data_IF_802012564418
#
_entry.id   IF_802012564418
#
_cell.length_a   1.000
_cell.length_b   1.000
_cell.length_c   1.000
_cell.angle_alpha   90.00
_cell.angle_beta   90.00
_cell.angle_gamma   90.00
#
_symmetry.space_group_name_H-M   'P 1'
#
loop_
_entity.id
_entity.type
_entity.pdbx_description
1 polymer ?
#
# COMPACT_ATOMS: atom_id res chain seq x y z
N UNK A 1 -4.77 -3.58 33.02
CA UNK A 1 -4.95 -3.38 31.57
C UNK A 1 -5.02 -4.23 30.43
N UNK A 2 -6.36 -4.36 30.26
CA UNK A 2 -6.75 -5.06 29.09
C UNK A 2 -6.80 -4.58 27.39
N UNK A 3 -6.34 -5.52 26.74
CA UNK A 3 -5.82 -5.26 25.52
C UNK A 3 -7.33 -5.09 24.86
N UNK A 4 -7.94 -3.92 24.82
CA UNK A 4 -9.26 -4.18 23.85
C UNK A 4 -8.87 -4.75 22.31
N UNK A 5 -9.69 -5.96 22.24
CA UNK A 5 -9.78 -6.60 21.16
C UNK A 5 -10.34 -5.75 19.70
N UNK A 6 -9.59 -4.75 19.42
CA UNK A 6 -10.41 -4.61 17.98
C UNK A 6 -10.81 -4.86 16.75
N UNK A 7 -11.56 -5.59 16.83
CA UNK A 7 -12.24 -6.16 15.97
C UNK A 7 -12.52 -4.84 14.78
N UNK A 8 -12.06 -5.17 13.44
CA UNK A 8 -12.53 -4.10 12.26
C UNK A 8 -13.90 -4.50 12.01
N UNK A 9 -15.37 -3.94 12.41
CA UNK A 9 -15.79 -4.01 12.13
C UNK A 9 -16.35 -3.78 10.12
N UNK A 10 -17.10 -4.58 9.48
CA UNK A 10 -17.18 -4.57 8.37
C UNK A 10 -17.47 -3.25 7.75
N UNK A 11 -17.49 -2.78 6.50
CA UNK A 11 -18.12 -1.44 5.52
C UNK A 11 -19.36 -2.69 4.92
N UNK A 12 -20.06 -2.02 4.45
CA UNK A 12 -21.48 -2.35 3.89
C UNK A 12 -21.12 -1.32 2.27
N UNK A 13 -20.64 -1.82 1.45
CA UNK A 13 -20.61 -0.83 0.23
C UNK A 13 -21.99 -0.60 -0.41
N UNK A 14 -23.16 -1.43 -0.45
CA UNK A 14 -24.53 -0.75 -0.52
C UNK A 14 -25.05 0.32 0.32
N UNK A 15 -24.63 0.38 1.75
CA UNK A 15 -25.32 1.98 2.13
C UNK A 15 -24.99 3.30 2.06
N UNK A 16 -24.17 3.74 0.45
CA UNK A 16 -23.84 4.76 0.25
C UNK A 16 -21.93 4.73 0.42
N UNK A 17 -21.66 6.19 -0.10
CA UNK A 17 -20.25 6.61 0.02
C UNK A 17 -20.10 6.42 0.92
N UNK A 18 -19.11 6.10 2.15
CA UNK A 18 -18.77 6.44 3.62
C UNK A 18 -17.57 7.52 3.36
N UNK A 19 -17.35 8.68 2.39
CA UNK A 19 -16.22 9.59 2.15
C UNK A 19 -16.95 10.67 1.53
N UNK A 20 -17.65 11.32 2.62
CA UNK A 20 -17.96 12.95 2.19
C UNK A 20 -16.03 13.69 2.49
N UNK A 21 -15.14 13.06 1.95
CA UNK A 21 -14.08 14.37 1.14
C UNK A 21 -14.05 15.77 1.45
N UNK A 22 -14.12 16.76 2.35
CA UNK A 22 -14.65 18.24 2.58
C UNK A 22 -13.78 18.52 1.29
N UNK A 23 -14.07 19.62 0.85
CA UNK A 23 -13.71 20.50 -0.61
C UNK A 23 -12.44 21.37 -0.24
N UNK A 24 -12.17 21.36 1.07
CA UNK A 24 -10.51 21.68 2.03
C UNK A 24 -9.46 21.03 1.83
N UNK A 25 -9.79 19.39 2.02
CA UNK A 25 -9.10 18.69 2.07
C UNK A 25 -8.44 18.40 0.59
N UNK A 26 -9.37 18.91 -0.72
CA UNK A 26 -8.81 18.73 -2.01
C UNK A 26 -8.19 19.88 -2.50
N UNK A 27 -8.39 21.00 -1.68
CA UNK A 27 -7.90 22.42 -2.27
C UNK A 27 -6.46 22.65 -1.45
N UNK A 28 -5.89 22.06 -0.56
CA UNK A 28 -4.32 21.79 -0.17
C UNK A 28 -3.57 21.36 -1.33
N UNK A 29 -4.12 20.36 -1.85
CA UNK A 29 -2.96 19.23 -2.92
C UNK A 29 -3.00 20.09 -3.62
N UNK A 30 -3.24 20.94 -4.56
CA UNK A 30 -3.26 21.26 -5.87
C UNK A 30 -1.37 21.97 -5.97
N UNK A 31 -0.57 21.66 -5.57
CA UNK A 31 0.93 22.13 -5.94
C UNK A 31 1.25 21.79 -7.04
N UNK A 32 2.50 21.99 -7.27
CA UNK A 32 3.40 23.07 -8.05
C UNK A 32 4.29 21.10 -8.34
N UNK A 33 4.22 20.45 -9.50
CA UNK A 33 5.31 19.97 -10.26
C UNK A 33 6.03 20.62 -11.46
N UNK A 34 6.94 20.64 -11.98
CA UNK A 34 7.45 21.36 -13.18
C UNK A 34 7.90 19.95 -13.41
N UNK A 35 8.56 19.68 -15.36
CA UNK A 35 9.13 19.19 -15.80
C UNK A 35 9.86 18.73 -15.25
N UNK A 36 10.48 17.08 -15.03
CA UNK A 36 11.45 16.29 -14.43
C UNK A 36 11.78 15.23 -15.36
N UNK A 37 13.74 15.50 -15.29
CA UNK A 37 14.30 14.32 -16.23
C UNK A 37 14.23 13.16 -15.87
N UNK A 38 14.57 11.88 -16.21
CA UNK A 38 14.46 10.94 -15.88
C UNK A 38 15.06 10.22 -15.11
N UNK A 39 16.28 10.60 -14.83
CA UNK A 39 17.11 10.53 -13.36
C UNK A 39 16.41 11.41 -12.19
N UNK A 40 16.01 12.24 -12.45
CA UNK A 40 15.34 13.43 -11.28
C UNK A 40 13.62 12.45 -11.14
N UNK A 41 13.37 12.05 -12.12
CA UNK A 41 11.79 10.82 -11.78
C UNK A 41 11.84 10.04 -10.74
N UNK A 42 13.17 9.09 -10.85
CA UNK A 42 13.72 8.62 -9.58
C UNK A 42 13.83 8.75 -8.34
N UNK A 43 14.37 10.12 -8.41
CA UNK A 43 14.56 11.02 -7.12
C UNK A 43 13.61 11.29 -6.75
N UNK A 44 12.21 11.82 -7.39
CA UNK A 44 11.47 12.59 -7.26
C UNK A 44 9.91 11.30 -6.15
N UNK A 45 10.28 10.05 -6.84
CA UNK A 45 9.60 8.60 -6.65
C UNK A 45 9.86 8.70 -5.07
N UNK A 46 11.41 8.30 -4.57
CA UNK A 46 11.82 8.65 -3.91
C UNK A 46 11.50 9.32 -2.60
N UNK A 47 11.44 10.85 -2.66
CA UNK A 47 11.35 11.86 -2.31
C UNK A 47 10.24 12.10 -1.66
N UNK A 48 9.43 12.02 -2.75
CA UNK A 48 7.69 11.81 -2.53
C UNK A 48 6.98 10.90 -0.94
N UNK A 49 7.69 9.66 -1.65
CA UNK A 49 7.81 8.53 -0.96
C UNK A 49 8.20 8.84 0.86
N UNK A 50 9.40 8.90 0.80
CA UNK A 50 10.22 9.36 2.57
C UNK A 50 9.50 10.20 2.69
N UNK A 51 8.85 11.52 2.33
CA UNK A 51 8.32 12.70 3.32
C UNK A 51 6.89 11.96 3.49
N UNK A 52 6.44 11.07 2.90
CA UNK A 52 4.87 10.79 3.44
C UNK A 52 4.73 9.78 4.45
N UNK A 53 5.71 8.66 4.20
CA UNK A 53 5.93 7.26 5.18
C UNK A 53 6.54 7.85 6.33
N UNK A 54 7.65 9.53 6.67
CA UNK A 54 7.84 9.81 7.67
C UNK A 54 9.17 8.65 7.65
N UNK A 55 10.00 8.89 6.50
CA UNK A 55 11.82 7.98 6.47
C UNK A 55 11.65 6.35 7.17
N UNK A 56 10.33 5.83 7.33
CA UNK A 56 10.33 4.32 7.74
C UNK A 56 9.24 3.32 7.73
N UNK A 57 9.14 2.02 7.74
CA UNK A 57 8.68 0.87 8.13
C UNK A 57 7.21 1.30 8.17
N UNK A 58 6.01 1.50 7.02
CA UNK A 58 4.70 1.67 7.76
C UNK A 58 4.02 0.75 8.51
N UNK A 59 4.80 -0.45 8.47
CA UNK A 59 4.26 -1.31 9.26
C UNK A 59 4.35 -1.85 11.03
N UNK A 60 5.83 -1.33 11.13
CA UNK A 60 6.74 -1.55 12.27
C UNK A 60 7.13 -0.05 12.66
N UNK A 61 7.24 0.82 11.84
CA UNK A 61 8.03 1.74 12.35
C UNK A 61 9.39 2.32 12.17
N UNK A 62 10.47 0.48 11.92
CA UNK A 62 11.88 0.92 11.78
C UNK A 62 12.04 1.86 10.87
N UNK A 63 13.35 2.49 11.38
CA UNK A 63 14.32 4.03 10.33
C UNK A 63 15.36 3.46 10.02
N UNK A 64 15.87 2.33 10.77
CA UNK A 64 17.11 2.06 11.03
C UNK A 64 17.83 2.25 9.49
N UNK A 65 18.87 3.29 9.36
CA UNK A 65 19.70 3.20 7.51
C UNK A 65 20.06 2.21 6.90
N UNK A 66 19.55 1.83 5.48
CA UNK A 66 19.61 0.87 5.21
C UNK A 66 18.73 -0.47 5.22
N UNK A 67 18.07 -0.60 6.12
CA UNK A 67 17.14 -1.34 6.94
C UNK A 67 15.97 -1.41 6.47
N UNK A 68 15.69 -0.12 5.67
CA UNK A 68 14.08 -0.05 4.54
C UNK A 68 14.64 0.17 3.43
N UNK A 69 13.13 -0.50 2.75
CA UNK A 69 13.94 -0.57 1.38
C UNK A 69 12.36 0.24 0.79
N UNK A 70 12.09 0.83 -0.49
CA UNK A 70 11.02 1.03 -1.17
C UNK A 70 10.32 -0.58 -1.94
N UNK A 71 9.14 -0.68 -1.37
CA UNK A 71 8.28 -1.89 -2.59
C UNK A 71 7.05 -1.09 -2.52
N UNK A 72 6.79 -1.91 -3.60
CA UNK A 72 5.81 -1.54 -4.57
C UNK A 72 4.62 -1.99 -4.38
N UNK A 73 3.27 -1.95 -4.92
CA UNK A 73 1.94 -2.67 -4.20
C UNK A 73 1.94 -3.25 -5.96
N UNK A 74 1.67 -2.76 -6.68
CA UNK A 74 2.01 -3.22 -8.20
C UNK A 74 3.27 -3.32 -8.57
N UNK A 75 4.05 -4.50 -8.69
CA UNK A 75 5.59 -4.64 -9.01
C UNK A 75 5.35 -4.58 -10.34
N UNK A 76 7.05 -4.52 -10.58
CA UNK A 76 7.40 -3.91 -11.92
C UNK A 76 7.03 -5.05 -13.40
N UNK A 77 7.64 -6.51 -12.63
CA UNK A 77 7.48 -7.20 -13.10
C UNK A 77 6.05 -7.03 -14.15
N UNK A 78 5.04 -6.61 -13.63
CA UNK A 78 3.16 -7.09 -14.08
C UNK A 78 2.91 -5.84 -15.14
N UNK A 79 3.96 -5.86 -16.13
CA UNK A 79 3.71 -5.08 -16.84
C UNK A 79 2.38 -3.76 -17.60
N UNK A 80 1.31 -5.04 -17.58
CA UNK A 80 0.00 -4.74 -18.03
C UNK A 80 -0.80 -4.61 -16.61
N UNK A 81 -0.74 -5.21 -16.15
CA UNK A 81 -1.65 -4.73 -14.83
C UNK A 81 -1.61 -2.94 -14.27
N UNK A 82 -0.51 -2.23 -14.34
CA UNK A 82 -0.94 -0.90 -14.28
C UNK A 82 -1.89 -0.17 -15.28
N UNK A 83 -1.37 -0.68 -16.79
CA UNK A 83 -2.19 -0.16 -17.78
C UNK A 83 -3.38 -0.57 -17.80
N UNK A 84 -4.20 -1.78 -17.11
CA UNK A 84 -5.50 -2.40 -17.54
C UNK A 84 -5.85 -1.55 -16.27
N UNK A 85 -5.32 -1.31 -14.96
CA UNK A 85 -5.92 -0.14 -14.12
C UNK A 85 -6.59 1.11 -14.81
N UNK A 86 -5.32 1.70 -15.24
CA UNK A 86 -5.87 2.74 -15.85
C UNK A 86 -6.77 2.39 -17.24
N UNK A 87 -6.70 2.01 -18.11
CA UNK A 87 -7.45 1.50 -18.82
C UNK A 87 -9.30 1.05 -18.42
N UNK A 88 -9.42 0.36 -17.27
CA UNK A 88 -10.41 -0.09 -16.57
C UNK A 88 -10.79 0.96 -15.31
N UNK A 89 -10.35 2.50 -15.12
CA UNK A 89 -10.63 3.18 -14.51
C UNK A 89 -10.35 3.11 -12.87
N UNK A 90 -9.48 2.05 -12.30
CA UNK A 90 -8.84 1.52 -11.18
C UNK A 90 -8.22 3.27 -10.30
N UNK A 91 -7.34 3.52 -11.08
CA UNK A 91 -6.76 4.72 -11.35
C UNK A 91 -6.72 5.64 -12.50
N UNK A 92 -6.84 6.61 -12.22
CA UNK A 92 -6.29 7.84 -13.26
C UNK A 92 -5.90 7.17 -14.02
N UNK A 93 -6.19 8.09 -15.67
CA UNK A 93 -5.69 7.33 -16.99
C UNK A 93 -4.16 8.68 -17.21
N UNK A 94 -4.22 9.80 -16.47
CA UNK A 94 -2.89 10.60 -16.29
C UNK A 94 -1.79 10.22 -14.85
N UNK A 95 -2.63 9.20 -14.13
CA UNK A 95 -1.07 8.83 -13.27
C UNK A 95 -0.13 8.23 -14.23
N UNK A 96 1.16 8.74 -13.22
CA UNK A 96 2.34 8.41 -13.62
C UNK A 96 2.76 6.60 -14.21
N UNK A 97 4.12 5.72 -14.90
CA UNK A 97 4.22 5.13 -15.11
C UNK A 97 4.57 4.13 -13.70
N UNK A 98 3.70 3.24 -13.64
CA UNK A 98 4.28 2.05 -12.68
C UNK A 98 5.26 2.15 -12.39
N UNK A 99 6.81 2.88 -12.64
CA UNK A 99 7.99 3.16 -12.17
C UNK A 99 8.24 3.88 -11.39
N UNK A 100 7.42 5.20 -11.87
CA UNK A 100 7.40 6.55 -11.36
C UNK A 100 6.52 7.48 -10.33
N UNK A 101 5.56 6.32 -10.41
CA UNK A 101 4.28 7.02 -9.51
C UNK A 101 4.56 6.55 -7.58
N UNK A 102 4.56 7.60 -7.30
CA UNK A 102 5.03 7.00 -5.76
C UNK A 102 3.55 6.88 -4.93
N UNK A 103 2.26 7.15 -5.94
CA UNK A 103 1.47 6.62 -5.36
C UNK A 103 1.25 4.75 -5.10
N UNK A 104 1.95 4.61 -5.90
CA UNK A 104 2.09 2.72 -5.81
C UNK A 104 3.34 1.99 -4.73
N UNK A 105 4.26 3.00 -4.34
CA UNK A 105 5.09 2.72 -3.30
C UNK A 105 4.91 2.85 -1.84
N UNK A 106 5.54 2.00 -1.16
CA UNK A 106 5.80 2.06 0.41
C UNK A 106 6.99 1.80 0.89
N UNK A 107 7.65 2.55 1.85
CA UNK A 107 8.32 2.08 2.91
C UNK A 107 8.08 0.82 3.59
N UNK A 108 8.87 0.14 3.63
CA UNK A 108 8.97 -0.92 4.22
C UNK A 108 10.15 -1.86 4.83
N UNK A 109 10.63 -2.41 5.67
CA UNK A 109 11.90 -2.89 6.24
C UNK A 109 12.10 -4.00 6.11
N UNK A 110 13.43 -4.61 5.61
CA UNK A 110 13.39 -5.91 4.36
C UNK A 110 12.52 -7.29 4.73
N UNK A 111 12.54 -6.54 6.34
CA UNK A 111 11.68 -8.36 6.68
C UNK A 111 10.08 -8.35 6.49
N UNK A 112 9.40 -7.10 6.45
CA UNK A 112 7.99 -7.02 5.82
C UNK A 112 7.66 -6.41 4.26
N UNK A 113 8.94 -6.25 3.69
CA UNK A 113 9.00 -6.08 2.27
C UNK A 113 8.89 -7.88 1.61
N UNK A 114 9.87 -8.46 2.30
CA UNK A 114 10.05 -9.91 1.81
C UNK A 114 8.61 -10.54 2.13
N UNK A 115 7.86 -10.39 3.52
CA UNK A 115 6.63 -10.79 3.83
C UNK A 115 5.58 -10.19 2.39
N UNK A 116 5.77 -8.98 2.13
CA UNK A 116 4.43 -8.07 1.23
C UNK A 116 4.49 -8.80 0.17
N UNK A 117 5.79 -8.92 -0.70
CA UNK A 117 6.38 -9.69 -2.01
C UNK A 117 5.22 -11.05 -2.22
N UNK A 118 5.89 -12.03 -1.23
CA UNK A 118 5.37 -13.70 -0.88
C UNK A 118 3.85 -13.12 -0.18
N UNK A 119 3.11 -11.72 -0.50
CA UNK A 119 1.51 -12.07 0.31
C UNK A 119 1.26 -12.49 1.49
N UNK A 120 2.10 -13.03 2.45
CA UNK A 120 1.70 -13.12 3.55
C UNK A 120 0.90 -12.26 4.66
N UNK A 121 1.21 -10.94 3.99
CA UNK A 121 0.16 -9.95 4.96
C UNK A 121 -0.46 -9.13 3.79
N UNK A 122 -1.55 -8.61 3.51
CA UNK A 122 -2.12 -7.27 2.93
C UNK A 122 -2.63 -6.02 3.30
N UNK A 123 -2.57 -5.15 3.02
CA UNK A 123 -2.85 -3.67 3.90
C UNK A 123 -4.59 -3.40 3.15
N UNK A 124 -5.13 -3.11 3.45
CA UNK A 124 -6.86 -2.81 3.12
C UNK A 124 -7.23 -1.28 4.30
N UNK A 125 -7.94 -0.63 3.31
CA UNK A 125 -8.34 0.69 3.45
C UNK A 125 -10.02 -0.20 3.96
N UNK A 126 -10.18 1.11 5.08
CA UNK A 126 -11.02 0.81 6.11
C UNK A 126 -11.77 2.58 6.42
N UNK A 127 -11.71 2.65 7.97
CA UNK A 127 -11.32 4.23 8.52
C UNK A 127 -9.72 4.63 8.00
N UNK A 128 -9.12 3.73 8.41
CA UNK A 128 -7.90 3.76 8.32
C UNK A 128 -6.80 2.79 7.18
N UNK A 129 -5.51 2.73 7.01
CA UNK A 129 -4.92 1.54 6.01
C UNK A 129 -4.88 0.62 7.43
N UNK A 130 -4.83 -0.73 7.66
CA UNK A 130 -4.64 -1.60 8.27
C UNK A 130 -4.37 -2.66 7.81
N UNK A 131 -3.05 -3.13 8.52
CA UNK A 131 -2.44 -4.57 8.30
C UNK A 131 -3.60 -5.66 8.64
N UNK A 132 -3.70 -7.00 7.34
CA UNK A 132 -3.99 -8.08 7.23
C UNK A 132 -3.45 -8.95 7.72
N UNK A 133 -2.74 -9.73 8.96
CA UNK A 133 -1.89 -11.30 8.33
C UNK A 133 -2.76 -12.09 8.39
N UNK A 134 -2.14 -12.24 6.56
CA UNK A 134 -3.68 -13.22 6.14
C UNK A 134 -2.84 -14.79 6.55
N UNK A 135 -1.52 -15.23 5.76
CA UNK A 135 -1.07 -16.64 6.43
C UNK A 135 -1.11 -16.63 8.35
N UNK A 136 -1.38 -15.93 8.81
CA UNK A 136 -1.71 -16.31 9.69
C UNK A 136 0.08 -16.30 10.95
N UNK A 137 1.46 -16.16 10.68
CA UNK A 137 2.56 -16.13 10.61
C UNK A 137 2.75 -15.56 12.59
N UNK A 138 3.27 -15.87 13.02
CA UNK A 138 3.07 -15.15 14.52
C UNK A 138 4.25 -14.37 14.24
N UNK A 139 5.12 -13.74 13.53
CA UNK A 139 5.78 -12.64 13.44
C UNK A 139 5.36 -11.23 12.70
N UNK A 140 3.87 -11.92 12.29
CA UNK A 140 3.13 -10.77 11.50
C UNK A 140 1.77 -10.18 12.98
N UNK A 141 1.38 -11.70 13.62
CA UNK A 141 0.30 -11.21 14.69
C UNK A 141 -0.18 -10.10 15.73
N UNK A 142 1.61 -9.43 16.07
CA UNK A 142 1.63 -7.97 16.71
C UNK A 142 0.94 -7.14 16.25
N UNK A 143 1.27 -6.90 14.39
CA UNK A 143 0.63 -6.08 13.44
C UNK A 143 -1.17 -6.29 12.77
N UNK A 144 -1.25 -7.26 13.00
CA UNK A 144 -2.54 -7.99 12.51
C UNK A 144 -3.88 -7.35 13.21
N UNK A 145 -4.81 -6.45 12.01
CA UNK A 145 -5.95 -5.31 12.57
C UNK A 145 -5.14 -4.18 13.07
N UNK A 146 -4.04 -3.32 13.18
CA UNK A 146 -3.39 -2.58 13.41
C UNK A 146 -3.60 -1.92 12.37
N UNK A 147 -4.04 -0.27 12.65
CA UNK A 147 -3.11 0.91 11.65
C UNK A 147 -1.83 1.09 11.17
N UNK A 148 -1.36 1.19 10.10
CA UNK A 148 -0.41 1.49 9.52
C UNK A 148 0.07 2.69 9.30
N UNK A 149 1.38 3.10 8.91
CA UNK A 149 1.31 4.38 9.62
C UNK A 149 1.71 5.12 7.89
N UNK A 150 0.23 5.11 7.34
CA UNK A 150 -0.01 6.21 6.49
C UNK A 150 -0.90 7.24 6.28
N UNK A 151 -0.24 8.44 5.95
CA UNK A 151 -1.10 9.77 6.28
C UNK A 151 -2.22 10.03 5.52
N UNK A 152 -3.69 9.96 5.73
CA UNK A 152 -4.63 9.93 5.09
C UNK A 152 -4.82 11.12 4.21
N UNK A 153 -4.13 12.24 4.81
CA UNK A 153 -4.55 13.48 3.86
C UNK A 153 -3.12 14.23 3.11
N UNK A 154 -2.00 13.26 3.24
CA UNK A 154 -1.03 12.54 1.84
C UNK A 154 -1.66 13.07 0.67
N UNK A 155 -1.27 14.20 -0.46
CA UNK A 155 -1.43 13.80 -1.66
C UNK A 155 -0.79 12.83 -2.53
N UNK A 156 0.03 12.15 -2.27
CA UNK A 156 0.96 11.08 -2.54
C UNK A 156 0.54 9.96 -1.75
N UNK A 157 -0.49 10.31 -1.46
CA UNK A 157 -1.68 8.46 -0.60
C UNK A 157 -1.33 7.57 -1.32
N UNK A 158 -1.53 5.97 -1.30
CA UNK A 158 -1.44 5.07 -2.38
C UNK A 158 -2.56 4.53 -2.86
N UNK A 159 -2.88 4.76 -4.07
CA UNK A 159 -4.28 4.10 -4.89
C UNK A 159 -4.94 3.13 -4.17
N UNK A 160 -5.81 3.57 -2.97
CA UNK A 160 -6.58 1.74 -2.85
C UNK A 160 -7.10 0.98 -3.43
N UNK A 161 -7.40 1.29 -4.50
CA UNK A 161 -7.16 -0.01 -5.65
C UNK A 161 -6.05 -0.36 -5.60
N UNK A 162 -4.82 -0.24 -5.70
CA UNK A 162 -3.44 -0.87 -6.18
C UNK A 162 -3.51 -1.68 -4.54
N UNK A 163 -3.95 -1.55 -3.75
CA UNK A 163 -3.61 -2.17 -2.30
C UNK A 163 -5.21 -3.30 -2.79
N UNK A 164 -5.77 -3.27 -3.02
CA UNK A 164 -7.37 -4.13 -3.52
C UNK A 164 -6.19 -4.94 -4.32
N UNK A 165 -6.01 -4.61 -5.51
CA UNK A 165 -5.14 -5.78 -6.12
C UNK A 165 -4.33 -6.79 -5.84
N UNK A 166 -3.48 -6.23 -5.00
CA UNK A 166 -2.43 -6.71 -4.03
C UNK A 166 -3.42 -8.17 -2.71
N UNK A 167 -4.21 -7.30 -2.24
CA UNK A 167 -5.04 -8.07 -1.60
C UNK A 167 -5.61 -9.10 -1.71
N UNK A 168 -6.32 -9.26 -3.15
CA UNK A 168 -6.97 -10.19 -4.45
C UNK A 168 -5.71 -11.30 -4.92
N UNK A 169 -4.56 -10.74 -4.82
CA UNK A 169 -3.59 -12.04 -5.28
C UNK A 169 -2.56 -12.72 -3.77
N UNK A 170 -3.24 -12.20 -2.72
CA UNK A 170 -2.96 -13.26 -1.20
C UNK A 170 -4.38 -14.33 -0.99
N UNK A 171 -5.65 -13.66 -1.90
CA UNK A 171 -6.41 -14.95 -1.56
C UNK A 171 -6.46 -16.22 -2.58
N UNK A 172 -5.76 -15.69 -3.82
CA UNK A 172 -5.36 -16.75 -5.10
C UNK A 172 -4.62 -17.77 -4.35
N UNK A 173 -3.32 -17.47 -4.05
CA UNK A 173 -2.21 -18.49 -3.04
C UNK A 173 -2.99 -19.38 -2.03
N UNK A 174 -3.88 -18.90 -1.23
CA UNK A 174 -4.66 -19.46 -0.66
C UNK A 174 -5.85 -20.65 -0.92
N UNK A 175 -5.74 -20.57 -2.09
CA UNK A 175 -6.79 -21.52 -2.71
C UNK A 175 -6.71 -22.60 -2.66
N UNK A 176 -7.48 -23.63 -2.19
CA UNK A 176 -6.83 -25.14 -1.05
C UNK A 176 -6.73 -25.77 -2.36
N UNK A 177 -7.29 -25.78 -3.60
CA UNK A 177 -6.40 -26.76 -4.69
C UNK A 177 -5.40 -26.97 -5.41
N UNK A 178 -4.56 -25.98 -4.99
CA UNK A 178 -3.15 -25.72 -5.56
C UNK A 178 -3.32 -24.74 -6.48
N UNK A 179 -3.91 -25.14 -7.35
CA UNK A 179 -3.69 -24.34 -8.81
C UNK A 179 -3.62 -23.41 -8.54
N UNK A 180 -2.25 -23.37 -8.89
CA UNK A 180 -1.41 -22.46 -9.52
C UNK A 180 -2.33 -21.65 -11.04
N UNK A 181 -2.68 -20.71 -11.59
CA UNK A 181 -2.77 -20.29 -12.55
C UNK A 181 -1.94 -21.32 -13.60
N UNK A 182 -2.76 -22.13 -14.75
CA UNK A 182 -2.09 -22.45 -15.77
C UNK A 182 -0.49 -21.52 -16.43
N UNK A 183 0.53 -22.61 -15.95
CA UNK A 183 1.45 -21.77 -16.59
C UNK A 183 1.43 -21.39 -18.09
N UNK A 184 2.08 -20.67 -18.71
CA UNK A 184 1.71 -20.69 -20.12
C UNK A 184 3.24 -21.34 -20.46
N UNK A 185 3.27 -22.76 -20.39
CA UNK A 185 4.08 -24.18 -19.97
C UNK A 185 4.31 -24.31 -22.18
N UNK A 186 4.65 -22.78 -22.94
CA UNK A 186 4.59 -22.95 -24.17
C UNK A 186 6.57 -22.79 -24.62
N UNK A 187 6.62 -24.34 -24.09
CA UNK A 187 8.37 -24.58 -23.90
C UNK A 187 8.59 -26.39 -24.09
N UNK A 188 7.12 -26.85 -25.26
CA UNK A 188 7.98 -28.34 -25.44
C UNK A 188 8.14 -28.05 -27.19
N UNK A 189 10.05 -27.63 -26.22
CA UNK A 189 10.74 -27.41 -27.79
C UNK A 189 12.05 -28.36 -27.84
N UNK A 190 11.65 -29.62 -27.55
CA UNK A 190 13.26 -30.24 -28.29
C UNK A 190 14.50 -30.34 -27.95
N UNK A 191 15.34 -29.84 -27.20
CA UNK A 191 16.59 -29.65 -27.27
C UNK A 191 17.62 -31.19 -26.95
N UNK A 192 17.77 -32.21 -27.70
CA UNK A 192 18.61 -33.62 -27.04
C UNK A 192 19.81 -32.48 -26.74
N UNK A 193 20.89 -32.94 -25.86
CA UNK A 193 21.84 -32.59 -26.08
C UNK A 193 22.77 -33.73 -24.94
N UNK A 194 22.87 -34.58 -25.52
CA UNK A 194 24.20 -35.40 -24.50
C UNK A 194 25.30 -35.19 -24.46
N UNK A 195 26.19 -34.49 -23.39
CA UNK A 195 27.02 -34.01 -23.00
C UNK A 195 27.55 -33.81 -21.45
N UNK A 196 27.94 -35.27 -20.98
CA UNK A 196 28.93 -35.22 -20.11
C UNK A 196 30.01 -35.01 -20.37
N UNK A 197 31.38 -34.39 -19.75
CA UNK A 197 31.74 -34.64 -18.49
C UNK A 197 32.19 -33.62 -17.60
N UNK A 198 32.61 -33.38 -15.94
CA UNK A 198 33.25 -34.41 -15.18
C UNK A 198 33.34 -33.84 -14.08
N UNK A 199 34.00 -34.48 -13.29
CA UNK A 199 34.35 -33.81 -11.58
C UNK A 199 34.89 -33.29 -11.54
N UNK A 200 34.65 -31.61 -10.87
CA UNK A 200 35.47 -30.95 -10.00
C UNK A 200 35.63 -30.44 -8.56
N UNK A 201 36.14 -31.57 -7.91
CA UNK A 201 35.70 -31.09 -6.18
C UNK A 201 36.97 -30.11 -6.29
N UNK A 202 36.05 -29.28 -5.43
CA UNK A 202 36.69 -28.10 -3.99
C UNK A 202 35.94 -27.77 -3.02
N UNK A 203 36.65 -28.37 -1.63
CA UNK A 203 35.97 -28.31 -0.45
C UNK A 203 35.98 -26.87 0.24
N UNK A 204 34.94 -25.99 0.00
CA UNK A 204 35.20 -24.57 0.52
C UNK A 204 34.40 -24.74 2.41
N UNK A 205 35.26 -24.82 3.27
CA UNK A 205 35.18 -25.22 4.57
C UNK A 205 34.39 -23.61 5.09
N UNK A 206 33.35 -23.16 4.75
CA UNK A 206 32.96 -21.80 5.37
C UNK A 206 32.24 -21.98 6.73
N UNK A 207 32.78 -21.69 7.49
CA UNK A 207 32.50 -21.95 9.21
C UNK A 207 31.38 -21.18 9.51
N UNK A 208 30.02 -21.84 10.00
CA UNK A 208 28.65 -21.21 10.23
C UNK A 208 29.33 -19.97 11.68
N UNK A 209 29.29 -19.26 12.03
CA UNK A 209 29.20 -18.14 13.22
C UNK A 209 27.64 -18.04 13.47
N UNK A 210 27.40 -19.04 14.50
CA UNK A 210 26.40 -18.62 15.74
C UNK A 210 26.05 -16.99 15.89
N UNK A 211 24.93 -16.76 15.44
CA UNK A 211 24.77 -15.43 15.76
C UNK A 211 23.70 -15.34 16.95
N UNK A 212 24.42 -14.87 18.27
CA UNK A 212 23.25 -15.52 19.38
C UNK A 212 22.36 -13.83 19.58
N UNK A 213 21.36 -14.25 19.49
CA UNK A 213 20.38 -13.19 19.71
C UNK A 213 20.72 -12.45 21.52
N UNK A 214 21.03 -11.06 21.00
CA UNK A 214 21.52 -10.12 22.54
C UNK A 214 19.83 -9.80 23.14
N UNK A 215 19.29 -10.45 24.55
CA UNK A 215 18.17 -9.87 24.82
C UNK A 215 18.52 -8.40 25.41
N UNK A 216 17.40 -7.50 24.78
CA UNK A 216 17.68 -6.11 25.32
C UNK A 216 16.91 -5.78 26.53
N UNK A 217 17.44 -5.40 28.18
CA UNK A 217 16.70 -5.13 29.03
C UNK A 217 15.79 -4.23 28.66
N UNK A 218 14.17 -4.65 29.80
CA UNK A 218 13.44 -3.45 29.60
C UNK A 218 13.34 -2.12 30.35
N UNK A 219 13.05 -1.37 30.07
CA UNK A 219 13.29 0.10 30.72
C UNK A 219 11.88 -0.04 31.43
N UNK A 220 11.77 0.24 32.73
CA UNK A 220 10.82 0.74 33.59
C UNK A 220 10.81 2.44 33.47
N UNK A 221 9.36 2.93 33.22
CA UNK A 221 9.51 4.51 33.12
C UNK A 221 8.24 4.70 34.09
N UNK A 222 8.89 5.35 35.27
CA UNK A 222 7.52 5.81 36.16
C UNK A 222 6.79 7.22 35.53
N UNK A 223 5.79 6.84 35.88
CA UNK A 223 5.10 8.32 35.99
C UNK A 223 3.95 8.13 36.63
N UNK A 224 3.32 8.97 37.19
CA UNK A 224 2.00 9.03 38.18
C UNK A 224 1.64 10.44 38.23
N UNK A 225 -0.10 10.56 37.50
CA UNK A 225 -0.40 11.90 37.86
C UNK A 225 -2.05 11.01 37.43
N UNK A 226 -3.03 12.05 38.26
CA UNK A 226 -4.33 12.00 38.77
C UNK A 226 -5.22 12.43 37.51
N UNK A 227 -6.55 11.70 37.68
CA UNK A 227 -7.19 11.72 36.58
C UNK A 227 -8.22 13.29 36.04
N UNK A 228 -8.35 13.45 34.55
CA UNK A 228 -9.90 14.73 34.66
C UNK A 228 -10.70 13.66 34.49
N UNK A 229 -11.95 14.24 35.41
CA UNK A 229 -13.33 13.09 35.17
C UNK A 229 -14.14 14.29 33.93
N UNK A 230 -14.21 13.87 32.70
CA UNK A 230 -15.54 14.45 31.72
C UNK A 230 -15.55 13.79 30.65
N UNK A 231 -16.58 12.49 30.47
CA UNK A 231 -17.19 11.63 29.54
C UNK A 231 -18.82 12.13 29.48
N UNK A 232 -19.07 12.49 28.36
CA UNK A 232 -20.60 12.74 28.02
C UNK A 232 -20.96 11.68 27.37
N UNK A 233 -22.08 10.81 28.22
CA UNK A 233 -22.79 9.64 27.77
C UNK A 233 -23.26 9.59 26.50
N UNK A 234 -22.74 9.39 25.37
CA UNK A 234 -23.31 8.78 24.46
C UNK A 234 -24.05 7.28 24.45
N UNK A 235 -25.36 7.41 23.52
CA UNK A 235 -25.98 5.94 24.13
C UNK A 235 -25.45 4.92 22.97
N UNK A 236 -25.01 3.45 24.10
CA UNK A 236 -24.64 2.16 23.54
C UNK A 236 -25.20 1.57 22.81
N UNK A 237 -26.00 1.50 21.22
CA UNK A 237 -26.76 0.66 20.70
C UNK A 237 -25.94 0.10 19.78
N UNK A 238 -24.88 -0.84 19.82
CA UNK A 238 -23.83 -1.55 18.64
C UNK A 238 -23.84 -2.70 19.34
N UNK A 239 -24.56 -3.88 18.37
CA UNK A 239 -24.47 -4.95 18.10
C UNK A 239 -22.61 -5.63 17.88
N UNK A 240 -22.04 -6.26 18.46
CA UNK A 240 -20.54 -6.19 18.47
C UNK A 240 -20.08 -7.43 17.97
N UNK A 241 -20.98 -8.01 17.02
CA UNK A 241 -20.70 -9.18 15.95
C UNK A 241 -20.88 -9.76 14.84
N UNK A 242 -20.65 -8.07 13.73
CA UNK A 242 -20.58 -7.86 12.23
C UNK A 242 -19.60 -8.70 11.95
N UNK A 243 -19.34 -9.89 11.45
CA UNK A 243 -18.49 -10.89 10.97
C UNK A 243 -18.51 -10.39 9.23
N UNK A 244 -16.99 -9.93 9.14
CA UNK A 244 -16.73 -9.39 8.04
C UNK A 244 -16.70 -10.39 7.01
N UNK A 245 -17.54 -10.60 6.28
CA UNK A 245 -17.84 -11.32 4.93
C UNK A 245 -17.06 -10.79 3.93
N UNK A 246 -16.10 -11.22 3.87
CA UNK A 246 -14.64 -11.32 2.59
C UNK A 246 -14.97 -11.75 1.19
N UNK A 247 -16.32 -10.98 1.04
CA UNK A 247 -16.77 -11.15 -0.46
C UNK A 247 -15.97 -10.52 -1.55
N UNK A 248 -15.36 -10.89 -2.54
CA UNK A 248 -14.84 -11.06 -3.75
C UNK A 248 -15.51 -9.40 -4.25
N UNK A 249 -15.05 -8.26 -4.44
CA UNK A 249 -15.53 -7.41 -4.87
C UNK A 249 -15.55 -7.14 -6.29
N UNK A 250 -14.60 -8.08 -7.05
CA UNK A 250 -14.78 -8.31 -8.31
C UNK A 250 -16.07 -9.08 -9.01
N UNK A 251 -16.61 -9.91 -8.10
CA UNK A 251 -17.67 -10.78 -8.39
C UNK A 251 -19.17 -10.50 -8.85
N UNK A 252 -19.23 -9.06 -8.12
CA UNK A 252 -20.63 -8.57 -7.94
C UNK A 252 -20.02 -6.95 -9.15
N UNK A 253 -20.48 -6.60 -10.53
CA UNK A 253 -20.14 -5.80 -11.17
C UNK A 253 -20.68 -4.22 -10.62
N UNK A 254 -22.27 -5.03 -10.14
CA UNK A 254 -22.93 -3.20 -9.29
C UNK A 254 -21.64 -2.57 -8.15
N UNK A 255 -21.54 -3.62 -7.41
CA UNK A 255 -20.27 -3.12 -6.69
C UNK A 255 -19.02 -3.06 -6.57
N UNK A 256 -18.72 -2.97 -7.81
CA UNK A 256 -17.17 -3.07 -8.49
C UNK A 256 -17.34 -1.10 -9.15
N UNK A 257 -18.43 -1.28 -9.63
CA UNK A 257 -18.68 0.37 -10.19
C UNK A 257 -18.69 1.47 -8.87
N UNK A 258 -19.34 1.10 -8.35
CA UNK A 258 -19.63 1.90 -6.65
C UNK A 258 -18.45 1.78 -6.21
N UNK A 259 -17.41 0.84 -6.49
CA UNK A 259 -16.10 0.64 -5.78
C UNK A 259 -15.05 2.12 -6.45
N UNK A 260 -15.43 1.55 -8.04
CA UNK A 260 -14.80 2.40 -8.82
C UNK A 260 -15.15 3.76 -8.85
N UNK A 261 -16.31 4.52 -8.25
CA UNK A 261 -16.95 5.73 -7.71
C UNK A 261 -16.04 5.97 -6.80
N UNK A 262 -16.02 5.44 -5.61
CA UNK A 262 -15.44 5.29 -4.44
C UNK A 262 -14.11 5.67 -4.17
N UNK A 263 -13.38 5.19 -5.43
CA UNK A 263 -11.98 5.60 -5.96
C UNK A 263 -11.59 6.94 -6.49
N UNK A 264 -12.98 6.87 -7.15
CA UNK A 264 -11.97 8.68 -8.58
C UNK A 264 -12.72 9.68 -7.40
N UNK A 265 -13.61 9.77 -6.39
CA UNK A 265 -13.85 10.94 -5.23
C UNK A 265 -12.25 11.05 -4.64
N UNK A 266 -11.89 10.60 -4.14
CA UNK A 266 -10.63 10.47 -3.41
C UNK A 266 -9.45 11.22 -3.95
N UNK A 267 -9.12 12.39 -2.38
CA UNK A 267 -8.09 13.32 -2.86
C UNK A 267 -6.93 13.05 -3.63
N UNK A 268 -6.20 12.01 -3.29
CA UNK A 268 -4.77 11.27 -4.41
C UNK A 268 -5.67 10.88 -5.86
N UNK A 269 -6.52 10.43 -5.85
CA UNK A 269 -7.14 10.04 -7.15
C UNK A 269 -7.11 11.63 -8.16
N UNK A 270 -8.03 12.42 -7.43
CA UNK A 270 -7.78 13.76 -7.87
C UNK A 270 -7.08 14.41 -8.39
N UNK A 271 -5.90 14.51 -7.18
CA UNK A 271 -4.50 14.52 -7.16
C UNK A 271 -3.38 14.20 -8.59
N UNK A 272 -3.70 12.82 -9.49
CA UNK A 272 -3.80 12.55 -10.04
C UNK A 272 -3.84 12.75 -11.23
N UNK A 273 -5.31 12.92 -11.56
CA UNK A 273 -6.29 12.86 -12.75
C UNK A 273 -6.11 14.21 -13.22
N UNK A 274 -5.51 15.59 -12.41
CA UNK A 274 -5.27 16.73 -12.70
C UNK A 274 -3.31 16.47 -12.81
N UNK A 275 -3.48 16.42 -13.96
CA UNK A 275 -2.01 16.09 -14.67
C UNK A 275 -1.81 17.80 -15.50
N UNK A 276 -0.48 17.96 -14.39
CA UNK A 276 0.50 18.94 -15.91
C UNK A 276 1.13 18.77 -16.74
N UNK A 277 0.02 17.12 -17.16
CA UNK A 277 0.21 16.88 -18.63
C UNK A 277 -0.02 17.92 -19.32
N UNK A 278 1.01 18.60 -20.54
CA UNK A 278 1.27 19.61 -21.15
C UNK A 278 2.41 20.02 -21.26
N UNK A 279 2.56 21.14 -22.55
CA UNK A 279 3.73 21.46 -22.62
C UNK A 279 4.12 22.85 -21.83
N UNK A 280 5.36 23.26 -21.54
CA UNK A 280 5.68 24.34 -20.48
C UNK A 280 5.04 25.33 -20.85
N UNK A 281 4.80 26.17 -22.04
CA UNK A 281 3.60 27.35 -21.94
C UNK A 281 2.39 27.00 -21.24
N UNK A 282 1.73 25.58 -21.77
CA UNK A 282 0.06 25.08 -21.35
C UNK A 282 0.63 25.24 -19.70
N UNK A 283 1.54 24.39 -18.96
CA UNK A 283 1.54 24.54 -17.38
C UNK A 283 1.59 25.94 -17.13
N UNK A 284 2.54 26.76 -17.10
CA UNK A 284 2.60 28.03 -17.45
C UNK A 284 0.74 28.79 -17.49
N UNK A 285 0.16 28.16 -18.52
CA UNK A 285 -1.49 28.73 -18.45
C UNK A 285 -1.88 28.38 -17.34
N UNK A 286 -2.11 27.35 -17.48
CA UNK A 286 -2.53 26.11 -16.10
C UNK A 286 -2.26 27.13 -14.66
N UNK A 287 -1.28 27.41 -14.16
CA UNK A 287 -0.54 28.01 -13.39
C UNK A 287 -1.46 29.27 -13.12
N UNK A 288 -0.75 30.13 -14.18
CA UNK A 288 -1.50 31.79 -13.86
C UNK A 288 -3.33 31.42 -13.84
N UNK A 289 -3.98 30.45 -14.62
CA UNK A 289 -5.55 30.25 -14.44
C UNK A 289 -6.09 30.25 -12.85
N UNK A 290 -5.30 29.57 -12.24
CA UNK A 290 -5.73 28.75 -10.99
C UNK A 290 -4.92 29.68 -9.92
N UNK A 291 -3.94 30.40 -9.85
CA UNK A 291 -2.93 31.52 -9.47
C UNK A 291 -3.71 32.83 -8.74
N UNK A 292 -4.75 33.29 -9.53
CA UNK A 292 -5.57 34.53 -9.12
C UNK A 292 -6.66 34.53 -8.30
N UNK A 293 -6.63 33.29 -7.49
CA UNK A 293 -7.94 33.24 -6.50
C UNK A 293 -7.50 34.86 -5.34
N UNK A 294 -8.13 35.79 -5.37
CA UNK A 294 -7.54 36.87 -4.21
C UNK A 294 -7.37 36.21 -2.86
N UNK A 295 -5.70 36.63 -2.93
CA UNK A 295 -5.27 36.63 -1.76
C UNK A 295 -5.25 38.61 -1.22
N UNK A 296 -5.77 39.07 -0.64
CA UNK A 296 -6.66 40.17 -0.27
C UNK A 296 -6.47 40.18 0.89
#
# INVERSE_FOLDING_TARGET
MSLEHWSPFAFNLRDGLPFSYSESAISEIAGTESAVSEISATEAFVTKIDQRDSCGCIVCGNNLPGTIDYARIIPKVEKNTWEDMRTRQFIPAAARSVKDEARNGILLCKTHHAAFDVFHFYVRWGRCFVLVNQCGRPSLQPFHGRAVRLFPHSRYLQFHAAFLIHEMRTWIQDAPDGRQPPGDDDDAGDSKGDGKPDMGSLEAKGTRKHFQTNVIPALTSHTGSTPMEMMETLSANTDPRQTITLTNPFANPADLEALKRSFAEQPNFKAAAESWGGTAEENIKKWHSHGRGNFK
#
